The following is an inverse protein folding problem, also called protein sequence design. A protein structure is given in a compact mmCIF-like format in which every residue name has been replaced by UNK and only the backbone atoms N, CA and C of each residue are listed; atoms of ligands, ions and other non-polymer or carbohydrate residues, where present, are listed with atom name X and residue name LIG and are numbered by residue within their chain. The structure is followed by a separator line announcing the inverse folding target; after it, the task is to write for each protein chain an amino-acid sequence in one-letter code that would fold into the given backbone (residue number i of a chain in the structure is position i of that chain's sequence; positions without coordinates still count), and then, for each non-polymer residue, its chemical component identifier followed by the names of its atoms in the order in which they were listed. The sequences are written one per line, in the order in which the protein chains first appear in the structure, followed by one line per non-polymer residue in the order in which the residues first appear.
data_IF_386766304148
#
_entry.id   IF_386766304148
#
_cell.length_a   1.000
_cell.length_b   1.000
_cell.length_c   1.000
_cell.angle_alpha   90.00
_cell.angle_beta   90.00
_cell.angle_gamma   90.00
#
_symmetry.space_group_name_H-M   'P 1'
#
loop_
_entity.id
_entity.type
_entity.pdbx_description
1 polymer ?
#
# COMPACT_ATOMS: atom_id res chain seq x y z
N UNK A 1 22.72 4.10 -17.85
CA UNK A 1 22.27 3.05 -16.09
C UNK A 1 20.77 2.73 -16.85
N UNK A 2 20.26 1.25 -16.68
CA UNK A 2 19.17 1.15 -17.39
C UNK A 2 18.11 2.02 -16.45
N UNK A 3 17.17 2.62 -16.89
CA UNK A 3 16.42 3.30 -16.31
C UNK A 3 15.54 2.12 -15.33
N UNK A 4 15.42 2.73 -13.65
CA UNK A 4 14.73 1.79 -13.05
C UNK A 4 13.17 2.12 -13.26
N UNK A 5 12.60 1.01 -13.24
CA UNK A 5 10.89 1.64 -13.31
C UNK A 5 10.69 1.28 -11.92
N UNK A 6 9.44 1.84 -11.31
CA UNK A 6 8.99 1.87 -10.15
C UNK A 6 8.05 1.00 -10.05
N UNK A 7 7.21 -0.03 -9.16
CA UNK A 7 6.78 -1.19 -9.33
C UNK A 7 5.20 -0.45 -8.25
N UNK A 8 4.01 -1.02 -8.76
CA UNK A 8 3.07 -0.27 -8.74
C UNK A 8 1.90 -1.05 -8.09
N UNK A 9 1.13 -1.03 -6.35
CA UNK A 9 -0.02 -1.77 -5.81
C UNK A 9 -1.16 -0.65 -6.16
N UNK A 10 -2.42 -1.01 -7.19
CA UNK A 10 -3.22 0.29 -6.93
C UNK A 10 -4.45 -0.45 -6.71
N UNK A 11 -5.71 0.16 -6.20
CA UNK A 11 -6.76 -0.38 -5.97
C UNK A 11 -7.17 0.63 -5.10
N UNK A 12 -9.28 0.72 -4.15
CA UNK A 12 -9.45 0.96 -3.46
C UNK A 12 -8.55 0.80 -2.02
N UNK A 13 -9.30 2.03 -1.24
CA UNK A 13 -9.33 1.72 0.34
C UNK A 13 -9.80 0.86 0.71
N UNK A 14 -11.41 0.78 0.41
CA UNK A 14 -11.97 -0.92 0.22
C UNK A 14 -12.38 -0.56 -0.16
N UNK A 15 -13.03 -2.39 -0.41
CA UNK A 15 -13.68 -3.18 -1.21
C UNK A 15 -15.20 -2.58 -0.81
N UNK A 16 -16.35 -2.67 -1.18
CA UNK A 16 -17.49 -1.63 -1.17
C UNK A 16 -18.34 -2.33 -1.82
N UNK A 17 -18.08 -2.98 -2.65
CA UNK A 17 -19.60 -4.15 -3.60
C UNK A 17 -18.43 -4.75 -4.85
N UNK A 18 -19.11 -5.35 -5.51
CA UNK A 18 -18.98 -6.57 -6.75
C UNK A 18 -18.69 -5.78 -7.74
N UNK A 19 -19.76 -4.95 -8.01
CA UNK A 19 -19.73 -3.75 -8.67
C UNK A 19 -18.22 -2.65 -8.66
N UNK A 20 -18.09 -2.53 -7.93
CA UNK A 20 -17.36 -1.36 -7.59
C UNK A 20 -15.71 -1.62 -7.96
N UNK A 21 -15.37 -2.99 -7.65
CA UNK A 21 -14.09 -3.30 -7.17
C UNK A 21 -14.27 -4.07 -9.15
N UNK A 22 -14.85 -4.69 -9.67
CA UNK A 22 -14.72 -5.30 -11.01
C UNK A 22 -14.59 -3.78 -11.88
N UNK A 23 -15.73 -2.48 -11.43
CA UNK A 23 -15.17 -1.33 -12.25
C UNK A 23 -13.67 -0.97 -12.41
N UNK A 24 -13.26 -0.78 -10.67
CA UNK A 24 -12.13 -0.25 -10.67
C UNK A 24 -11.04 -1.53 -11.71
N UNK A 25 -11.23 -2.59 -11.02
CA UNK A 25 -10.34 -3.29 -11.79
C UNK A 25 -9.79 -3.07 -13.20
N UNK A 26 -11.03 -2.97 -13.92
CA UNK A 26 -10.76 -2.94 -15.39
C UNK A 26 -10.24 -1.56 -16.07
N UNK A 27 -11.32 -0.26 -15.14
CA UNK A 27 -10.05 0.68 -15.00
C UNK A 27 -8.65 0.92 -15.18
N UNK A 28 -7.97 0.09 -14.13
CA UNK A 28 -6.85 0.03 -14.27
C UNK A 28 -6.02 -0.78 -15.48
N UNK A 29 -6.85 -1.94 -15.83
CA UNK A 29 -6.63 -2.28 -16.95
C UNK A 29 -6.25 -1.84 -17.68
N UNK A 30 -7.40 -1.18 -18.45
CA UNK A 30 -7.32 -0.10 -19.79
C UNK A 30 -6.49 1.12 -19.62
N UNK A 31 -5.80 1.07 -18.64
CA UNK A 31 -4.93 2.17 -18.26
C UNK A 31 -3.78 1.59 -18.84
N UNK A 32 -3.35 0.01 -18.10
CA UNK A 32 -2.16 -0.56 -18.38
C UNK A 32 -2.35 -0.75 -20.10
N UNK A 33 -3.34 -1.03 -20.82
CA UNK A 33 -3.11 -1.42 -22.18
C UNK A 33 -3.19 -0.62 -22.90
N UNK A 34 -3.54 0.67 -22.58
CA UNK A 34 -3.32 2.60 -22.86
C UNK A 34 -1.98 2.43 -23.25
N UNK A 35 -0.99 2.15 -22.34
CA UNK A 35 0.46 2.28 -22.43
C UNK A 35 1.54 1.72 -23.38
N UNK A 36 0.44 1.10 -23.97
CA UNK A 36 1.03 -0.35 -24.96
C UNK A 36 2.18 -0.90 -23.94
N UNK A 37 2.13 -1.07 -22.90
CA UNK A 37 2.34 -1.89 -22.00
C UNK A 37 4.29 -0.92 -21.35
N UNK A 38 4.38 0.41 -21.67
CA UNK A 38 5.27 1.14 -21.80
C UNK A 38 5.29 2.29 -21.11
N UNK A 39 4.91 2.94 -19.67
CA UNK A 39 5.22 3.79 -18.92
C UNK A 39 6.96 4.00 -18.77
N UNK A 40 7.37 4.60 -19.40
CA UNK A 40 8.84 5.34 -19.11
C UNK A 40 9.51 5.52 -17.28
N UNK A 41 8.33 5.58 -16.35
CA UNK A 41 8.72 5.53 -15.26
C UNK A 41 7.97 4.44 -14.51
N UNK A 42 7.06 3.96 -14.31
CA UNK A 42 6.61 2.91 -13.94
C UNK A 42 6.01 1.48 -14.31
N UNK A 43 6.76 0.17 -14.29
CA UNK A 43 6.57 -0.98 -14.57
C UNK A 43 4.89 -1.29 -14.45
N UNK A 44 4.21 -2.38 -15.21
CA UNK A 44 2.66 -2.73 -15.22
C UNK A 44 2.67 -2.60 -13.66
N UNK A 45 1.37 -2.21 -13.22
CA UNK A 45 0.60 -2.13 -12.27
C UNK A 45 0.19 -4.24 -12.19
N UNK A 46 0.73 -4.51 -11.26
CA UNK A 46 0.69 -5.95 -10.83
C UNK A 46 0.01 -6.38 -9.72
N UNK A 47 -0.64 -5.51 -8.76
CA UNK A 47 -1.47 -6.04 -7.91
C UNK A 47 -2.38 -5.14 -7.69
N UNK A 48 -3.84 -5.72 -7.89
CA UNK A 48 -5.10 -4.98 -7.37
C UNK A 48 -5.74 -5.53 -5.63
N UNK A 49 -5.27 -3.83 -4.73
CA UNK A 49 -5.13 -4.16 -3.92
C UNK A 49 -6.89 -3.90 -3.13
N UNK A 50 -7.51 -4.10 -1.98
CA UNK A 50 -8.49 -3.63 -1.70
C UNK A 50 -8.44 -4.30 -0.04
N UNK A 51 -9.27 -3.19 0.46
CA UNK A 51 -9.05 -3.30 2.02
C UNK A 51 -10.36 -4.62 2.22
N UNK A 52 -10.59 -5.80 2.77
CA UNK A 52 -11.42 -6.80 3.00
C UNK A 52 -12.25 -6.08 3.92
N UNK A 53 -11.30 -6.33 5.38
CA UNK A 53 -11.13 -5.61 7.17
C UNK A 53 -10.67 -4.72 7.12
N UNK A 54 -11.15 -3.93 7.67
CA UNK A 54 -11.00 -2.51 8.06
C UNK A 54 -10.65 -2.58 9.85
N UNK A 55 -9.32 -2.16 10.22
CA UNK A 55 -9.43 -1.86 11.35
C UNK A 55 -9.87 -0.47 12.22
N UNK A 56 -10.95 -0.40 13.07
CA UNK A 56 -11.55 1.38 13.07
C UNK A 56 -11.06 1.55 14.50
N UNK A 57 -10.75 2.90 14.39
CA UNK A 57 -10.33 3.49 15.60
C UNK A 57 -11.33 3.92 17.06
N UNK A 58 -12.52 3.77 16.13
CA UNK A 58 -14.25 4.22 16.81
C UNK A 58 -15.26 3.06 16.42
N UNK A 59 -15.89 2.73 17.40
CA UNK A 59 -17.12 1.27 17.05
C UNK A 59 -18.04 2.69 16.24
N UNK A 60 -18.94 1.75 15.35
CA UNK A 60 -20.00 1.92 14.48
C UNK A 60 -19.07 2.69 13.48
N UNK A 61 -18.24 2.45 12.80
CA UNK A 61 -17.56 2.90 11.25
C UNK A 61 -17.27 1.79 10.56
N UNK A 62 -17.81 1.81 9.18
CA UNK A 62 -17.28 0.87 8.20
C UNK A 62 -16.13 0.04 8.27
N UNK A 63 -16.13 -1.04 9.09
CA UNK A 63 -15.46 -2.12 9.15
C UNK A 63 -14.50 -2.89 8.20
N UNK A 64 -15.19 -2.88 6.94
CA UNK A 64 -15.07 -3.58 5.71
C UNK A 64 -16.08 -4.94 5.36
N UNK A 65 -16.67 -5.22 4.72
CA UNK A 65 -17.56 -6.32 3.79
C UNK A 65 -17.23 -7.85 4.78
N UNK A 66 -15.56 -8.02 5.14
CA UNK A 66 -15.75 -9.44 5.44
C UNK A 66 -15.40 -10.36 4.22
N UNK A 67 -15.41 -11.23 4.71
CA UNK A 67 -15.84 -12.25 3.75
C UNK A 67 -16.05 -12.69 2.49
N UNK A 68 -17.37 -12.40 2.92
CA UNK A 68 -18.11 -11.88 1.63
C UNK A 68 -17.32 -11.13 0.41
N UNK A 69 -16.55 -10.42 0.50
CA UNK A 69 -15.94 -9.63 -0.48
C UNK A 69 -14.61 -10.29 -0.64
N UNK A 70 -13.49 -11.05 -0.03
CA UNK A 70 -12.77 -12.15 -0.72
C UNK A 70 -12.48 -12.45 -2.48
N UNK A 71 -13.93 -13.43 -2.72
CA UNK A 71 -13.82 -13.91 -3.69
C UNK A 71 -14.23 -12.84 -4.94
N UNK A 72 -14.71 -11.27 -4.63
CA UNK A 72 -14.87 -10.57 -5.26
C UNK A 72 -13.70 -9.68 -5.92
N UNK A 73 -12.69 -9.49 -4.85
CA UNK A 73 -11.27 -8.86 -5.02
C UNK A 73 -10.50 -9.83 -5.67
N UNK A 74 -10.56 -11.29 -5.51
CA UNK A 74 -10.23 -12.15 -6.42
C UNK A 74 -10.19 -12.36 -7.68
N UNK A 75 -11.48 -12.48 -8.01
CA UNK A 75 -11.92 -12.56 -9.35
C UNK A 75 -12.03 -11.39 -10.33
N UNK A 76 -12.21 -10.16 -9.52
CA UNK A 76 -11.85 -8.72 -10.30
C UNK A 76 -10.17 -8.80 -10.89
N UNK A 77 -9.37 -9.14 -9.74
CA UNK A 77 -7.71 -9.07 -10.32
C UNK A 77 -7.72 -10.59 -11.11
N UNK A 78 -7.69 -11.07 -10.82
CA UNK A 78 -7.21 -12.31 -12.07
C UNK A 78 -8.39 -12.16 -13.48
N UNK A 79 -9.13 -11.70 -13.11
CA UNK A 79 -10.18 -11.36 -15.02
C UNK A 79 -9.13 -10.32 -15.71
N UNK A 80 -8.32 -9.27 -14.41
CA UNK A 80 -7.75 -8.47 -15.84
C UNK A 80 -5.79 -8.70 -15.35
N UNK A 81 -5.40 -10.13 -15.49
CA UNK A 81 -4.05 -10.50 -14.91
C UNK A 81 -3.12 -9.45 -13.88
N UNK A 82 -4.09 -9.21 -12.73
CA UNK A 82 -3.26 -8.49 -11.39
C UNK A 82 -3.51 -9.50 -10.48
N UNK A 83 -2.73 -9.53 -9.27
CA UNK A 83 -2.55 -10.38 -8.27
C UNK A 83 -3.62 -9.49 -6.80
N UNK A 84 -4.55 -10.23 -6.66
CA UNK A 84 -5.28 -9.90 -5.24
C UNK A 84 -4.40 -9.86 -4.02
N UNK A 85 -4.38 -8.39 -3.44
CA UNK A 85 -3.97 -7.95 -2.39
C UNK A 85 -4.65 -7.25 -0.79
N UNK A 86 -5.02 -7.93 -0.75
CA UNK A 86 -5.38 -7.23 0.73
C UNK A 86 -4.90 -7.39 2.27
N UNK A 87 -5.45 -6.54 3.22
CA UNK A 87 -5.09 -6.49 4.44
C UNK A 87 -5.25 -7.56 5.25
N UNK A 88 -4.87 -7.90 6.44
CA UNK A 88 -4.62 -8.81 7.20
C UNK A 88 -4.18 -8.87 8.97
N UNK A 89 -4.92 -8.59 9.74
CA UNK A 89 -4.61 -8.33 11.30
C UNK A 89 -4.62 -9.45 12.20
N UNK A 90 -5.07 -10.77 11.48
CA UNK A 90 -5.56 -12.14 12.10
C UNK A 90 -4.84 -12.97 11.56
N UNK A 91 -4.90 -14.35 12.33
CA UNK A 91 -4.45 -15.27 11.58
C UNK A 91 -5.69 -15.97 10.81
N UNK A 92 -6.87 -16.08 11.28
CA UNK A 92 -8.06 -16.35 11.18
C UNK A 92 -8.36 -15.32 9.53
N UNK A 93 -8.03 -14.22 9.80
CA UNK A 93 -8.46 -13.52 8.16
C UNK A 93 -7.35 -14.14 7.18
N UNK A 94 -5.84 -14.18 7.69
CA UNK A 94 -4.75 -14.95 6.87
C UNK A 94 -5.41 -16.13 6.13
N UNK A 95 -5.87 -17.30 7.19
CA UNK A 95 -6.46 -18.37 6.45
C UNK A 95 -7.39 -18.11 5.46
N UNK A 96 -8.67 -17.52 6.11
CA UNK A 96 -9.53 -17.12 5.11
C UNK A 96 -9.08 -16.54 3.31
N UNK A 97 -8.10 -15.88 3.41
CA UNK A 97 -7.28 -15.15 2.05
C UNK A 97 -6.78 -16.00 1.41
N UNK A 98 -6.01 -17.21 2.41
CA UNK A 98 -5.45 -18.14 1.24
C UNK A 98 -6.42 -19.49 0.76
N UNK A 99 -7.49 -19.56 1.86
CA UNK A 99 -8.34 -20.45 0.96
C UNK A 99 -9.26 -19.77 0.06
N UNK A 100 -9.31 -18.60 -0.59
CA UNK A 100 -9.97 -18.15 -1.47
C UNK A 100 -8.81 -17.55 -2.34
N UNK A 101 -7.50 -18.30 -2.64
CA UNK A 101 -6.69 -18.52 -3.61
C UNK A 101 -5.70 -16.95 -3.74
N UNK A 102 -5.54 -16.48 -2.37
CA UNK A 102 -4.49 -15.36 -2.06
C UNK A 102 -3.28 -15.88 -1.75
N UNK A 103 -1.94 -15.15 -2.82
CA UNK A 103 -0.74 -15.57 -2.62
C UNK A 103 -0.18 -14.25 -2.15
N UNK A 104 -0.96 -13.31 -1.84
CA UNK A 104 -0.34 -11.58 -1.30
C UNK A 104 -1.18 -11.70 -0.41
N UNK A 105 -0.82 -11.15 0.70
CA UNK A 105 -1.57 -10.20 1.49
C UNK A 105 -0.09 -8.55 2.41
N UNK A 106 -0.79 -8.13 3.02
CA UNK A 106 -0.16 -6.70 3.88
C UNK A 106 -0.76 -7.14 5.00
N UNK A 107 0.07 -7.02 5.92
CA UNK A 107 -0.02 -6.79 7.72
C UNK A 107 -0.23 -5.51 7.66
N UNK A 108 -1.25 -4.81 8.56
CA UNK A 108 -1.59 -3.62 8.44
C UNK A 108 -0.93 -2.73 9.91
N UNK A 109 -0.79 -1.75 9.55
CA UNK A 109 0.36 -0.42 10.79
C UNK A 109 -0.58 -1.01 12.00
N UNK A 110 -1.62 -1.35 12.39
CA UNK A 110 -2.14 -1.36 13.70
C UNK A 110 -1.53 -2.97 14.17
N UNK A 111 -1.35 -3.51 13.42
CA UNK A 111 -1.23 -5.05 13.65
C UNK A 111 0.53 -5.33 13.62
N UNK A 112 0.69 -4.83 12.52
CA UNK A 112 2.90 -4.82 12.83
C UNK A 112 3.39 -4.11 14.04
N UNK A 113 2.58 -3.59 14.77
CA UNK A 113 2.92 -3.07 16.10
C UNK A 113 2.51 -3.53 17.33
N UNK A 114 1.77 -4.75 16.69
CA UNK A 114 1.46 -6.03 17.66
C UNK A 114 2.43 -7.35 17.43
N UNK A 115 3.13 -7.68 18.96
CA UNK A 115 3.92 -8.94 18.20
C UNK A 115 3.30 -10.28 18.37
N UNK A 116 2.06 -9.97 19.67
CA UNK A 116 1.16 -11.31 19.74
C UNK A 116 0.36 -11.28 18.11
N UNK A 117 -0.37 -10.80 17.34
CA UNK A 117 -0.97 -10.77 16.69
C UNK A 117 -0.27 -10.52 14.91
N UNK A 118 1.05 -10.64 14.64
CA UNK A 118 2.26 -11.15 13.89
C UNK A 118 2.70 -12.24 14.36
N UNK A 119 2.80 -12.51 15.31
CA UNK A 119 3.44 -14.33 15.87
C UNK A 119 2.11 -15.16 15.63
N UNK A 120 0.96 -14.72 15.88
CA UNK A 120 -0.42 -15.80 15.38
C UNK A 120 -0.81 -15.65 13.91
N UNK A 121 -0.26 -14.61 13.04
CA UNK A 121 0.15 -14.81 11.62
C UNK A 121 1.38 -15.56 11.32
N UNK A 122 2.23 -15.64 12.07
CA UNK A 122 3.62 -16.48 11.21
C UNK A 122 3.13 -17.97 11.45
N UNK A 123 2.10 -18.46 12.23
CA UNK A 123 1.51 -19.51 12.68
C UNK A 123 1.25 -20.18 11.89
N UNK A 124 -0.16 -19.68 10.88
CA UNK A 124 -0.30 -19.68 9.39
C UNK A 124 0.58 -19.72 8.67
N UNK A 125 1.49 -18.39 8.27
CA UNK A 125 2.32 -18.97 7.60
C UNK A 125 2.91 -19.80 7.46
N UNK A 126 3.68 -20.56 8.84
CA UNK A 126 4.33 -21.66 8.60
C UNK A 126 3.91 -22.70 7.84
N UNK A 127 2.05 -23.05 8.00
CA UNK A 127 1.96 -23.99 7.94
C UNK A 127 1.27 -24.35 5.67
N UNK A 128 1.29 -23.00 5.57
CA UNK A 128 1.44 -22.19 4.34
C UNK A 128 2.68 -22.49 3.46
N UNK A 129 2.48 -23.63 2.36
CA UNK A 129 4.21 -24.31 2.39
C UNK A 129 4.22 -23.73 0.52
N UNK A 130 3.23 -22.24 0.35
CA UNK A 130 3.79 -21.87 -1.01
C UNK A 130 4.76 -20.85 -0.93
N UNK A 131 6.17 -21.56 -1.83
CA UNK A 131 6.73 -20.75 -1.96
C UNK A 131 6.92 -19.11 -2.76
N UNK A 132 5.96 -19.40 -3.36
CA UNK A 132 5.45 -18.10 -3.87
C UNK A 132 4.76 -17.23 -3.32
N UNK A 133 3.99 -17.44 -1.59
CA UNK A 133 3.41 -16.48 -1.22
C UNK A 133 4.57 -15.30 -0.73
N UNK A 134 3.64 -13.88 -0.79
CA UNK A 134 4.31 -12.48 -0.95
C UNK A 134 3.66 -12.02 0.77
N UNK A 135 4.52 -11.42 1.32
CA UNK A 135 3.90 -10.73 2.55
C UNK A 135 4.63 -9.30 2.75
N UNK A 136 3.48 -8.41 2.22
CA UNK A 136 3.99 -7.31 2.56
C UNK A 136 3.80 -6.01 3.97
N UNK A 137 4.56 -6.04 4.75
CA UNK A 137 4.59 -5.36 5.96
C UNK A 137 4.24 -4.01 6.29
N UNK A 138 3.55 -3.12 6.56
CA UNK A 138 3.62 -1.75 6.60
C UNK A 138 4.16 -1.47 8.32
N UNK A 139 4.70 -0.61 8.04
CA UNK A 139 5.48 -0.10 9.05
C UNK A 139 4.26 0.59 10.09
N UNK A 140 4.28 0.29 11.98
CA UNK A 140 3.82 0.73 12.73
C UNK A 140 3.23 2.07 12.84
N UNK A 141 1.92 2.52 13.68
CA UNK A 141 1.61 3.94 13.77
C UNK A 141 2.52 4.76 14.54
N UNK A 142 3.31 4.18 15.22
CA UNK A 142 4.25 4.70 15.63
C UNK A 142 6.09 4.96 15.14
N UNK A 143 6.84 6.02 15.56
CA UNK A 143 8.25 5.44 14.86
C UNK A 143 8.88 5.05 16.13
N UNK A 144 8.73 3.62 15.73
CA UNK A 144 9.32 2.75 16.57
C UNK A 144 10.26 1.74 15.54
N UNK A 145 11.50 1.63 15.22
CA UNK A 145 12.01 0.88 14.18
C UNK A 145 12.31 -0.16 14.70
N UNK A 146 12.43 -0.33 15.78
CA UNK A 146 12.51 -2.05 16.80
C UNK A 146 11.06 -2.89 16.62
N UNK A 147 10.65 -1.84 16.73
CA UNK A 147 8.40 -2.47 16.62
C UNK A 147 8.90 -3.10 14.60
N UNK A 148 8.64 -2.80 14.00
CA UNK A 148 9.02 -3.10 12.82
C UNK A 148 10.35 -3.99 12.34
N UNK A 149 11.50 -3.73 12.78
CA UNK A 149 11.99 -4.32 12.37
C UNK A 149 12.14 -5.68 13.08
N UNK A 150 11.10 -5.70 13.67
CA UNK A 150 10.58 -7.14 14.54
C UNK A 150 9.77 -8.29 14.08
N UNK A 151 8.75 -7.06 13.58
CA UNK A 151 7.30 -7.54 12.92
C UNK A 151 8.03 -8.24 11.28
N UNK A 152 8.95 -7.54 11.08
CA UNK A 152 9.46 -8.48 9.68
C UNK A 152 10.38 -9.38 9.96
N UNK A 153 11.32 -9.61 10.44
CA UNK A 153 12.11 -10.42 11.06
C UNK A 153 11.38 -12.09 11.73
N UNK A 154 10.03 -11.75 12.43
CA UNK A 154 9.36 -12.83 12.47
C UNK A 154 8.42 -13.26 10.64
N UNK A 155 8.35 -12.26 10.40
CA UNK A 155 7.47 -12.64 8.99
C UNK A 155 8.57 -13.72 8.12
N UNK A 156 10.33 -12.80 7.87
CA UNK A 156 11.04 -13.17 7.34
C UNK A 156 11.32 -14.69 7.64
N UNK A 157 11.19 -15.26 9.15
CA UNK A 157 11.29 -16.52 9.74
C UNK A 157 10.81 -17.76 9.21
N UNK A 158 9.43 -16.92 7.79
CA UNK A 158 8.19 -18.26 7.79
C UNK A 158 8.26 -17.99 6.37
N UNK A 159 8.53 -17.12 6.01
CA UNK A 159 7.99 -16.33 4.89
C UNK A 159 9.36 -15.84 3.71
N UNK A 160 9.87 -15.96 2.77
CA UNK A 160 10.86 -15.87 1.47
C UNK A 160 10.76 -14.68 1.29
N UNK A 161 9.41 -14.19 0.30
CA UNK A 161 9.09 -12.77 0.03
C UNK A 161 8.74 -11.85 0.49
N UNK A 162 9.46 -11.22 1.21
CA UNK A 162 8.52 -9.97 2.50
C UNK A 162 9.08 -8.84 1.65
N UNK A 163 8.17 -7.91 1.50
CA UNK A 163 8.46 -6.46 1.12
C UNK A 163 7.58 -5.30 2.46
N UNK A 164 8.44 -4.00 2.02
CA UNK A 164 8.32 -3.57 3.33
C UNK A 164 7.23 -2.44 2.72
N UNK A 165 6.47 -1.61 3.46
CA UNK A 165 5.10 -0.22 3.22
C UNK A 165 5.56 0.36 3.99
N UNK A 166 6.12 1.72 3.99
CA UNK A 166 6.42 2.96 4.44
C UNK A 166 4.88 3.80 4.31
N UNK A 167 4.15 3.82 5.47
CA UNK A 167 2.55 4.59 4.72
C UNK A 167 2.83 5.93 6.05
N UNK A 168 3.90 6.40 6.19
CA UNK A 168 4.21 7.82 7.48
C UNK A 168 3.75 6.74 8.83
N UNK A 169 4.40 7.76 9.78
CA UNK A 169 3.94 7.68 11.08
C UNK A 169 2.75 8.68 11.97
N UNK A 170 2.54 8.48 13.07
CA UNK A 170 1.38 9.37 13.40
C UNK A 170 2.20 11.00 14.02
N UNK A 171 1.15 11.54 13.26
CA UNK A 171 1.47 13.23 13.36
C UNK A 171 1.06 13.86 14.92
N UNK A 172 1.52 14.25 15.71
CA UNK A 172 1.10 15.00 17.15
C UNK A 172 0.44 16.40 16.19
N UNK A 173 -0.41 16.79 17.22
CA UNK A 173 -1.23 18.00 16.96
C UNK A 173 0.03 19.14 17.39
N UNK A 174 0.73 19.06 18.08
CA UNK A 174 1.73 20.12 18.73
C UNK A 174 3.52 20.05 16.99
N UNK A 175 3.60 18.94 16.95
CA UNK A 175 4.39 19.00 16.11
C UNK A 175 3.81 19.65 14.53
N UNK A 176 2.57 19.37 14.04
CA UNK A 176 1.38 19.77 13.18
C UNK A 176 1.70 21.24 13.15
N UNK A 177 1.46 22.01 14.67
CA UNK A 177 1.62 23.13 14.82
C UNK A 177 3.05 23.69 14.46
N UNK A 178 3.78 23.15 14.86
CA UNK A 178 5.35 23.87 14.53
C UNK A 178 5.41 23.60 12.81
N UNK A 179 5.33 22.45 12.47
CA UNK A 179 5.13 22.66 10.73
C UNK A 179 4.43 24.11 10.65
N UNK A 180 3.14 23.90 10.53
CA UNK A 180 2.37 25.03 10.16
C UNK A 180 3.08 26.59 10.31
N UNK A 181 4.03 27.03 11.43
CA UNK A 181 4.53 27.86 11.88
C UNK A 181 5.96 28.16 11.37
N UNK A 182 6.10 26.87 10.79
CA UNK A 182 7.66 27.23 10.07
C UNK A 182 7.18 27.28 8.52
N UNK A 183 6.11 26.98 8.39
CA UNK A 183 5.59 27.26 6.79
C UNK A 183 6.16 26.02 5.73
N UNK A 184 6.60 24.45 6.44
CA UNK A 184 6.80 23.58 6.12
C UNK A 184 5.79 23.05 5.13
N UNK A 185 5.82 22.47 4.40
CA UNK A 185 5.08 22.27 3.00
C UNK A 185 4.15 20.74 3.86
N UNK A 186 4.84 19.75 4.11
CA UNK A 186 4.41 18.90 4.82
C UNK A 186 3.62 19.02 5.95
N UNK A 187 3.53 20.11 6.38
CA UNK A 187 2.37 20.07 7.77
C UNK A 187 0.94 20.13 7.17
N UNK A 188 0.57 20.40 6.46
CA UNK A 188 -0.75 19.93 4.83
C UNK A 188 -1.21 18.35 5.63
N UNK A 189 0.22 17.15 5.56
CA UNK A 189 0.01 15.85 5.25
C UNK A 189 -0.70 15.01 6.65
N UNK A 190 -1.13 14.19 5.93
CA UNK A 190 -2.28 13.18 7.34
C UNK A 190 -1.18 12.37 8.27
N UNK A 191 -0.10 12.05 7.95
CA UNK A 191 1.47 11.20 8.68
C UNK A 191 2.25 11.85 8.21
N UNK A 192 3.61 11.93 9.35
CA UNK A 192 4.41 12.46 9.71
C UNK A 192 5.54 11.19 8.05
N UNK A 193 6.59 11.73 7.45
CA UNK A 193 7.29 10.96 6.91
C UNK A 193 9.03 11.43 7.04
N UNK A 194 9.18 10.45 7.72
CA UNK A 194 10.23 10.27 7.80
C UNK A 194 11.72 9.36 7.13
N UNK A 195 12.24 10.03 6.26
CA UNK A 195 12.82 8.98 5.28
C UNK A 195 14.18 8.57 5.93
N UNK A 196 14.61 9.13 7.01
CA UNK A 196 16.20 8.62 7.81
C UNK A 196 15.45 7.41 8.58
N UNK A 197 14.04 6.62 9.11
CA UNK A 197 13.77 5.70 9.90
C UNK A 197 13.44 4.81 8.36
N UNK A 198 13.08 5.13 7.15
CA UNK A 198 13.21 4.07 6.05
C UNK A 198 14.35 3.81 5.44
N UNK A 199 15.46 4.54 5.37
CA UNK A 199 16.95 4.13 5.44
C UNK A 199 17.18 3.10 6.02
N UNK A 200 17.08 3.39 7.78
CA UNK A 200 17.46 2.20 8.59
C UNK A 200 17.00 1.28 8.19
N UNK A 201 15.53 0.87 7.79
CA UNK A 201 14.57 -0.45 7.55
C UNK A 201 15.07 -1.30 6.20
N UNK A 202 15.67 -0.39 4.91
CA UNK A 202 16.32 -0.87 3.88
C UNK A 202 17.88 -1.60 3.93
N UNK A 203 18.59 -0.42 4.66
CA UNK A 203 19.64 -1.40 5.42
C UNK A 203 19.40 -2.45 5.87
N UNK A 204 18.70 -2.94 6.65
CA UNK A 204 18.90 -3.62 7.47
C UNK A 204 17.86 -5.16 6.84
N UNK A 205 17.62 -4.70 5.85
CA UNK A 205 16.57 -5.51 4.74
C UNK A 205 16.55 -5.20 3.09
N UNK A 206 17.73 -5.19 2.98
CA UNK A 206 18.23 -4.43 1.51
C UNK A 206 17.53 -5.52 0.30
N UNK A 207 17.67 -7.16 0.39
CA UNK A 207 17.02 -7.55 -0.78
C UNK A 207 15.13 -7.56 -0.28
N UNK A 208 14.54 -6.77 0.91
CA UNK A 208 13.11 -6.56 0.78
C UNK A 208 12.77 -5.87 -0.35
N UNK A 209 12.03 -5.57 -1.48
CA UNK A 209 11.21 -4.46 -1.57
C UNK A 209 10.73 -3.09 -1.01
N UNK A 210 11.05 -1.98 -1.08
CA UNK A 210 10.40 -0.70 -0.45
C UNK A 210 9.22 -0.61 -1.33
N UNK A 211 8.07 -0.10 -0.92
CA UNK A 211 7.27 0.50 -1.29
C UNK A 211 6.77 1.97 -0.33
N UNK A 212 6.07 2.85 -0.92
CA UNK A 212 5.99 4.17 -0.09
C UNK A 212 3.84 3.98 -0.51
N UNK A 213 3.28 4.35 0.30
CA UNK A 213 1.90 4.76 0.64
C UNK A 213 2.20 6.19 0.47
N UNK A 214 1.66 6.59 -0.24
CA UNK A 214 1.27 8.26 -0.47
C UNK A 214 0.10 8.53 -0.05
N UNK A 215 -0.85 7.44 -0.45
CA UNK A 215 -2.21 8.15 0.06
C UNK A 215 -2.29 8.13 1.69
N UNK A 216 -1.54 7.46 2.53
CA UNK A 216 -1.56 7.29 3.91
C UNK A 216 -1.10 8.40 3.94
N UNK A 217 0.18 8.98 3.79
CA UNK A 217 1.17 10.02 4.32
C UNK A 217 0.60 11.36 4.03
N UNK A 218 0.23 11.05 2.63
CA UNK A 218 -0.52 12.99 2.52
C UNK A 218 -1.92 12.92 2.94
N UNK A 219 -3.00 11.70 2.86
CA UNK A 219 -4.44 11.91 3.32
C UNK A 219 -5.33 12.99 2.31
N UNK A 220 -4.17 13.00 1.36
CA UNK A 220 -5.01 13.82 0.43
C UNK A 220 -4.71 13.79 -1.29
N UNK A 221 -5.67 13.01 -1.69
CA UNK A 221 -5.30 12.99 -3.54
C UNK A 221 -4.58 14.35 -4.40
N UNK A 222 -4.78 15.02 -4.02
CA UNK A 222 -3.86 16.61 -4.37
C UNK A 222 -2.38 16.85 -4.25
N UNK A 223 -2.18 15.65 -3.05
CA UNK A 223 -0.55 15.80 -2.81
C UNK A 223 0.16 14.48 -2.95
N UNK A 224 -0.62 13.26 -3.56
CA UNK A 224 0.01 11.98 -3.92
C UNK A 224 1.08 12.27 -4.94
N UNK A 225 0.14 12.88 -6.19
CA UNK A 225 1.42 12.68 -7.07
C UNK A 225 2.78 13.93 -6.65
N UNK A 226 2.45 14.76 -6.68
CA UNK A 226 3.54 16.17 -6.44
C UNK A 226 4.56 14.89 -5.08
N UNK A 227 3.84 14.16 -4.35
CA UNK A 227 5.22 13.63 -3.17
C UNK A 227 5.63 12.29 -3.90
N UNK A 228 4.89 11.63 -5.04
CA UNK A 228 5.59 10.64 -5.49
C UNK A 228 6.55 11.23 -6.26
N UNK A 229 6.08 12.32 -7.05
CA UNK A 229 7.70 13.06 -7.85
C UNK A 229 8.34 13.47 -7.26
N UNK A 230 8.43 14.25 -5.81
CA UNK A 230 9.98 14.34 -4.88
C UNK A 230 10.28 12.97 -4.55
N UNK A 231 9.73 11.78 -4.32
CA UNK A 231 10.44 10.27 -3.81
C UNK A 231 11.57 10.17 -4.45
N UNK A 232 10.82 10.14 -5.86
CA UNK A 232 11.45 9.57 -7.56
C UNK A 232 12.18 10.83 -7.73
N UNK A 233 12.13 11.49 -7.20
CA UNK A 233 13.86 12.66 -7.14
C UNK A 233 14.44 12.49 -6.59
N UNK A 234 14.37 12.18 -5.01
CA UNK A 234 15.57 12.04 -3.98
C UNK A 234 15.82 11.00 -3.71
N UNK A 235 14.85 9.79 -4.03
CA UNK A 235 14.85 8.38 -3.08
C UNK A 235 15.02 7.35 -4.01
N UNK A 236 15.14 7.74 -5.44
CA UNK A 236 15.29 6.42 -6.21
C UNK A 236 15.85 5.24 -6.24
N UNK A 237 16.87 5.32 -5.41
CA UNK A 237 17.78 4.60 -5.09
C UNK A 237 17.34 3.52 -3.83
N UNK A 238 16.30 3.97 -3.17
CA UNK A 238 15.57 3.32 -1.65
C UNK A 238 14.13 2.98 -2.41
N UNK A 239 13.53 3.78 -2.53
CA UNK A 239 11.96 3.23 -3.20
C UNK A 239 12.02 2.37 -4.08
N UNK A 240 11.14 1.39 -3.77
CA UNK A 240 10.68 0.01 -4.87
C UNK A 240 9.51 0.49 -5.86
N UNK A 241 8.38 0.63 -5.37
CA UNK A 241 7.37 1.17 -5.61
C UNK A 241 6.43 2.27 -4.88
N UNK A 242 5.59 2.26 -4.96
CA UNK A 242 4.44 2.36 -4.84
C UNK A 242 3.02 1.90 -4.22
N UNK A 243 2.15 1.65 -3.37
CA UNK A 243 1.07 1.42 -2.43
C UNK A 243 -0.01 2.60 -3.04
N UNK A 244 -0.61 2.71 -4.05
CA UNK A 244 -1.73 3.88 -4.09
C UNK A 244 -3.65 3.83 -4.75
N UNK A 245 -4.22 4.39 -3.52
CA UNK A 245 -5.20 4.15 -3.39
C UNK A 245 -6.14 4.92 -4.66
N UNK A 246 -6.81 4.34 -5.45
CA UNK A 246 -8.03 5.11 -6.54
C UNK A 246 -8.98 4.76 -6.18
N UNK A 247 -10.27 5.20 -6.29
CA UNK A 247 -11.72 4.80 -7.08
C UNK A 247 -11.92 5.20 -8.11
N UNK A 248 -13.06 4.53 -8.81
CA UNK A 248 -14.06 4.74 -10.00
C UNK A 248 -14.56 6.41 -9.86
N UNK A 249 -15.37 6.62 -8.53
CA UNK A 249 -15.69 7.95 -8.48
C UNK A 249 -15.28 7.80 -6.65
N UNK A 250 -14.40 8.67 -6.33
CA UNK A 250 -14.05 9.00 -4.98
C UNK A 250 -15.10 9.59 -3.97
N UNK A 251 -16.01 10.41 -4.40
CA UNK A 251 -17.31 10.90 -3.16
C UNK A 251 -18.03 10.15 -3.43
N UNK A 252 -17.96 9.15 -4.02
CA UNK A 252 -19.23 8.24 -3.44
C UNK A 252 -18.34 6.57 -2.58
N UNK A 253 -17.47 7.24 -2.50
CA UNK A 253 -16.25 6.39 -1.50
C UNK A 253 -16.89 6.39 -0.14
N UNK A 254 -17.33 4.96 0.51
CA UNK A 254 -17.33 4.69 1.90
C UNK A 254 -16.19 5.22 2.64
N UNK A 255 -15.06 5.01 2.72
CA UNK A 255 -13.71 4.87 3.35
C UNK A 255 -13.02 5.81 2.43
N UNK A 256 -12.55 6.97 3.33
CA UNK A 256 -10.34 7.85 2.72
C UNK A 256 -11.01 8.09 1.79
N UNK A 257 -11.82 8.98 1.22
CA UNK A 257 -12.08 9.53 0.14
C UNK A 257 -11.29 10.62 -0.24
N UNK A 258 -11.31 11.41 0.63
CA UNK A 258 -9.85 12.65 0.38
C UNK A 258 -8.68 12.24 -0.10
N UNK A 259 -7.90 10.66 -0.04
CA UNK A 259 -7.06 10.56 0.18
C UNK A 259 -6.60 9.10 -1.69
N UNK A 260 -7.95 8.54 -1.97
CA UNK A 260 -7.75 8.05 -3.26
C UNK A 260 -7.71 8.80 -4.48
N UNK A 261 -6.77 8.62 -5.72
CA UNK A 261 -6.98 8.78 -6.57
C UNK A 261 -8.31 8.75 -7.88
N UNK A 262 -8.97 9.08 -8.16
CA UNK A 262 -9.00 8.89 -9.53
C UNK A 262 -8.81 8.35 -10.51
N UNK A 263 -9.20 6.95 -10.99
CA UNK A 263 -8.67 6.47 -12.34
C UNK A 263 -7.78 7.23 -13.23
N UNK A 264 -8.61 8.18 -13.43
CA UNK A 264 -7.92 9.94 -14.69
C UNK A 264 -6.58 10.33 -13.79
N UNK A 265 -6.66 10.28 -12.54
CA UNK A 265 -5.51 10.92 -12.23
C UNK A 265 -4.55 10.02 -12.16
N UNK A 266 -4.99 8.71 -11.36
CA UNK A 266 -3.97 6.98 -11.75
C UNK A 266 -3.69 7.23 -12.94
N UNK A 267 -4.19 7.60 -14.36
CA UNK A 267 -3.81 7.32 -15.27
C UNK A 267 -3.00 8.17 -15.75
N UNK A 268 -2.92 9.12 -15.54
CA UNK A 268 -2.01 10.56 -15.82
C UNK A 268 -0.56 10.46 -15.26
N UNK A 269 -0.82 10.49 -13.78
CA UNK A 269 0.80 9.66 -12.93
C UNK A 269 1.17 8.49 -13.88
N UNK A 270 0.58 7.00 -14.06
CA UNK A 270 1.24 6.35 -15.04
C UNK A 270 1.63 6.48 -16.29
N UNK A 271 1.15 7.46 -16.74
CA UNK A 271 1.58 8.13 -18.29
C UNK A 271 2.61 9.22 -18.10
N UNK A 272 3.01 9.46 -16.66
CA UNK A 272 3.71 10.67 -16.77
C UNK A 272 5.33 10.30 -17.48
N UNK A 273 6.05 11.56 -18.31
CA UNK A 273 7.28 11.01 -18.76
C UNK A 273 8.28 11.50 -18.32
N UNK A 274 9.48 10.92 -17.69
CA UNK A 274 10.97 10.75 -17.08
C UNK A 274 10.97 12.71 -17.63
N UNK A 275 11.18 13.16 -17.97
CA UNK A 275 11.51 14.40 -18.10
C UNK A 275 11.06 15.29 -17.27
N UNK A 276 9.51 15.08 -16.39
CA UNK A 276 8.86 15.76 -15.52
C UNK A 276 9.81 15.52 -13.81
N UNK A 277 10.64 14.63 -13.92
CA UNK A 277 11.15 14.10 -12.65
C UNK A 277 12.99 14.39 -12.81
N UNK A 278 13.09 15.09 -13.76
CA UNK A 278 15.07 15.24 -13.87
C UNK A 278 15.20 17.00 -13.33
N UNK A 279 13.89 17.47 -13.16
CA UNK A 279 14.62 18.81 -13.02
C UNK A 279 14.65 19.03 -11.42
#
# INVERSE_FOLDING_TARGET
MKNKQFKIIAGPCAVESEGQIMAIAKGIADIIQKSDNHSKVFSSIKYLRGGIWKPRTRPNMFEGLGEVALPWLYDAAVKHNMIPITEVGTAAQLTKAIDNGFTSVWIGARTSGDPFAVNDICEVLRINKNPNFEVFVKNPLVEDLDLWIGAVERVKAVCDNVHLIYRGTYMTNDKRAWLESEKVDCACYRNECNMGFVEQMKCKFPDSDLFIDPSHITGNHNYVEPFINEMIRNYDKLVDGFMIETHINREDAITDRKQQLELDQLKELYLSERDQYEM
#
